data_IF_826979285542
#
_entry.id   IF_826979285542
#
_cell.length_a   1.000
_cell.length_b   1.000
_cell.length_c   1.000
_cell.angle_alpha   90.00
_cell.angle_beta   90.00
_cell.angle_gamma   90.00
#
_symmetry.space_group_name_H-M   'P 1'
#
loop_
_entity.id
_entity.type
_entity.pdbx_description
1 polymer ?
#
# COMPACT_ATOMS: atom_id res chain seq x y z
N UNK A 1 -7.48 -15.46 -14.79
CA UNK A 1 -6.04 -16.36 -14.93
C UNK A 1 -5.75 -15.70 -13.73
N UNK A 2 -5.03 -14.72 -13.48
CA UNK A 2 -4.89 -14.56 -12.40
C UNK A 2 -4.29 -13.23 -12.16
N UNK A 3 -4.50 -12.39 -11.04
CA UNK A 3 -4.12 -10.81 -10.67
C UNK A 3 -2.58 -10.37 -10.24
N UNK A 4 -1.63 -9.54 -9.98
CA UNK A 4 -0.68 -8.94 -9.22
C UNK A 4 -0.87 -7.64 -8.83
N UNK A 5 -1.03 -7.36 -8.02
CA UNK A 5 -0.70 -6.64 -7.05
C UNK A 5 0.67 -6.32 -6.40
N UNK A 6 1.34 -5.51 -6.26
CA UNK A 6 2.35 -4.89 -6.00
C UNK A 6 2.28 -3.31 -5.44
N UNK A 7 2.52 -3.78 -3.79
CA UNK A 7 2.78 -2.98 -3.28
C UNK A 7 4.34 -2.57 -2.25
N UNK A 8 4.95 -1.28 -2.58
CA UNK A 8 6.24 -0.84 -2.61
C UNK A 8 6.27 0.12 -1.66
N UNK A 9 7.15 -0.40 -0.72
CA UNK A 9 7.66 0.55 0.12
C UNK A 9 8.78 1.69 -0.35
N UNK A 10 9.06 2.72 0.06
CA UNK A 10 10.33 3.52 -0.58
C UNK A 10 11.45 3.89 0.49
N UNK A 11 11.08 4.15 2.01
CA UNK A 11 12.17 4.66 2.74
C UNK A 11 13.36 3.65 2.80
N UNK A 12 14.35 3.15 2.05
CA UNK A 12 15.23 2.82 2.26
C UNK A 12 15.12 1.02 1.05
N UNK A 13 13.71 1.35 0.73
CA UNK A 13 13.40 0.04 -0.73
C UNK A 13 13.39 0.89 -1.58
N UNK A 14 12.41 1.21 -2.29
CA UNK A 14 12.89 2.51 -3.28
C UNK A 14 13.65 3.57 -3.73
N UNK A 15 13.81 4.24 -2.62
CA UNK A 15 14.60 5.07 -2.46
C UNK A 15 15.31 4.54 -2.05
N UNK A 16 15.96 3.22 -2.01
CA UNK A 16 17.67 2.61 -1.07
C UNK A 16 18.57 3.79 -0.95
N UNK A 17 19.74 3.04 -1.02
CA UNK A 17 21.20 4.23 -0.39
C UNK A 17 21.71 4.89 -1.75
N UNK A 18 21.41 4.05 -2.55
CA UNK A 18 22.27 4.40 -4.08
C UNK A 18 21.62 5.73 -4.56
N UNK A 19 20.09 5.23 -4.39
CA UNK A 19 19.32 6.61 -4.68
C UNK A 19 19.38 7.62 -3.95
N UNK A 20 19.77 7.81 -2.92
CA UNK A 20 19.37 8.84 -1.30
C UNK A 20 20.63 9.50 -1.58
N UNK A 21 21.97 8.63 -2.24
CA UNK A 21 23.27 9.54 -2.43
C UNK A 21 23.45 9.94 -3.82
N UNK A 22 22.18 9.37 -5.01
CA UNK A 22 22.20 10.33 -6.01
C UNK A 22 22.66 11.67 -5.99
N UNK A 23 23.23 12.54 -7.51
CA UNK A 23 23.37 13.49 -7.11
C UNK A 23 22.04 14.50 -7.58
N UNK A 24 21.67 15.31 -6.78
CA UNK A 24 20.16 15.79 -7.02
C UNK A 24 20.49 17.43 -6.88
N UNK A 25 20.45 18.17 -8.48
CA UNK A 25 19.88 19.52 -8.59
C UNK A 25 18.35 19.56 -7.98
N UNK A 26 18.28 21.17 -7.44
CA UNK A 26 17.35 21.26 -7.51
C UNK A 26 16.21 20.81 -6.67
N UNK A 27 16.30 19.77 -5.87
CA UNK A 27 15.65 19.05 -4.89
C UNK A 27 14.70 17.85 -6.01
N UNK A 28 15.44 17.72 -7.41
CA UNK A 28 14.29 17.40 -8.62
C UNK A 28 14.07 15.83 -8.90
N UNK A 29 15.49 15.50 -8.02
CA UNK A 29 15.71 13.73 -8.68
C UNK A 29 14.45 12.49 -8.62
N UNK A 30 13.43 13.29 -7.64
CA UNK A 30 12.05 12.42 -7.29
C UNK A 30 10.87 12.51 -8.30
N UNK A 31 11.20 13.41 -9.40
CA UNK A 31 10.33 13.99 -10.58
C UNK A 31 10.73 13.26 -11.64
N UNK A 32 12.39 12.74 -11.87
CA UNK A 32 13.27 12.32 -13.00
C UNK A 32 12.78 10.73 -13.22
N UNK A 33 13.99 10.45 -13.53
CA UNK A 33 14.39 8.68 -13.50
C UNK A 33 15.47 8.05 -12.96
N UNK A 34 15.45 8.85 -11.89
CA UNK A 34 16.34 8.49 -10.69
C UNK A 34 16.12 6.91 -10.18
N UNK A 35 14.67 6.90 -9.53
CA UNK A 35 14.00 5.88 -9.12
C UNK A 35 14.17 4.63 -10.09
N UNK A 36 13.94 4.70 -11.57
CA UNK A 36 14.22 3.69 -12.66
C UNK A 36 16.03 3.71 -12.51
N UNK A 37 16.93 4.18 -12.06
CA UNK A 37 18.19 3.90 -12.58
C UNK A 37 18.90 3.53 -11.43
N UNK A 38 18.12 3.79 -10.75
CA UNK A 38 18.91 2.86 -8.72
C UNK A 38 18.10 1.75 -8.48
N UNK A 39 17.24 1.21 -9.49
CA UNK A 39 16.15 -0.07 -9.03
C UNK A 39 16.24 -0.69 -10.11
N UNK A 40 17.00 -0.56 -11.32
CA UNK A 40 16.82 -1.03 -12.60
C UNK A 40 17.11 -2.61 -13.24
N UNK A 41 17.77 -3.28 -12.42
CA UNK A 41 17.17 -5.01 -12.46
C UNK A 41 16.58 -5.07 -11.73
N UNK A 42 15.99 -4.90 -10.69
CA UNK A 42 14.69 -5.34 -9.91
C UNK A 42 13.24 -4.97 -10.88
N UNK A 43 13.47 -3.86 -11.52
CA UNK A 43 12.41 -3.58 -11.73
C UNK A 43 12.45 -4.13 -13.38
N UNK A 44 13.28 -4.08 -14.05
CA UNK A 44 13.19 -5.45 -15.49
C UNK A 44 13.15 -7.06 -15.07
N UNK A 45 13.56 -7.68 -13.85
CA UNK A 45 12.76 -8.58 -13.31
C UNK A 45 11.31 -8.62 -13.03
N UNK A 46 11.07 -7.56 -13.09
CA UNK A 46 9.38 -7.48 -12.44
C UNK A 46 8.61 -7.55 -13.70
N UNK A 47 9.02 -6.37 -14.73
CA UNK A 47 8.55 -6.80 -16.13
C UNK A 47 8.62 -8.35 -16.46
N UNK A 48 9.63 -9.31 -16.61
CA UNK A 48 9.56 -10.58 -17.06
C UNK A 48 8.42 -11.30 -15.79
N UNK A 49 8.64 -11.23 -14.86
CA UNK A 49 7.33 -11.95 -14.10
C UNK A 49 5.99 -11.26 -14.24
N UNK A 50 5.85 -9.91 -14.77
CA UNK A 50 4.46 -9.38 -14.95
C UNK A 50 3.76 -10.10 -16.10
N UNK A 51 4.62 -10.70 -17.09
CA UNK A 51 4.34 -11.51 -18.62
C UNK A 51 2.89 -12.85 -17.80
N UNK A 52 3.33 -13.07 -16.55
CA UNK A 52 2.60 -14.64 -16.37
C UNK A 52 0.98 -13.93 -15.70
N UNK A 53 0.69 -12.75 -15.46
CA UNK A 53 -0.40 -12.26 -15.16
C UNK A 53 -1.28 -11.38 -16.67
N UNK A 54 -2.73 -11.63 -15.92
CA UNK A 54 -3.58 -10.78 -17.00
C UNK A 54 -3.67 -9.47 -16.61
N UNK A 55 -3.51 -8.94 -15.05
CA UNK A 55 -3.27 -7.29 -14.97
C UNK A 55 -2.44 -7.44 -13.97
N UNK A 56 -1.84 -6.36 -13.94
CA UNK A 56 -0.62 -5.85 -12.71
C UNK A 56 -1.53 -4.71 -12.65
N UNK A 57 -1.59 -4.42 -10.74
CA UNK A 57 -1.77 -3.00 -10.32
C UNK A 57 -0.50 -2.65 -9.48
N UNK A 58 -0.34 -1.58 -9.73
CA UNK A 58 1.13 -1.08 -8.10
C UNK A 58 0.32 0.06 -7.46
N UNK A 59 0.71 -0.06 -5.89
CA UNK A 59 0.48 0.71 -5.17
C UNK A 59 1.59 1.29 -4.18
N UNK A 60 1.07 2.04 -3.33
CA UNK A 60 2.33 2.42 -2.06
C UNK A 60 2.12 2.16 -0.90
N UNK A 61 2.78 1.12 -0.67
CA UNK A 61 3.14 0.26 0.11
C UNK A 61 4.29 1.00 1.16
N UNK A 62 4.30 2.29 1.66
CA UNK A 62 4.63 3.31 2.60
C UNK A 62 4.11 3.76 2.97
N UNK A 63 4.77 4.16 4.53
CA UNK A 63 3.68 4.88 5.26
C UNK A 63 3.58 6.60 5.33
N UNK A 64 4.06 6.74 3.82
CA UNK A 64 4.06 8.26 3.29
C UNK A 64 2.18 8.16 2.53
N UNK A 65 1.28 7.67 3.55
CA UNK A 65 0.06 7.42 3.39
C UNK A 65 -0.78 9.24 2.90
N UNK A 66 -0.31 10.02 3.85
CA UNK A 66 -0.91 11.15 3.60
C UNK A 66 0.14 12.67 3.04
N UNK A 67 -0.20 13.56 2.68
CA UNK A 67 0.58 14.73 2.61
C UNK A 67 1.82 15.01 3.75
N UNK A 68 1.31 14.81 5.34
CA UNK A 68 1.98 15.26 5.96
C UNK A 68 3.14 14.19 6.07
N UNK A 69 2.37 12.62 5.89
CA UNK A 69 3.82 11.63 6.35
C UNK A 69 5.19 11.69 5.05
N UNK A 70 4.47 12.12 4.04
CA UNK A 70 5.82 12.51 2.97
C UNK A 70 6.56 13.65 2.91
N UNK A 71 5.98 14.91 3.68
CA UNK A 71 6.48 16.22 3.35
C UNK A 71 7.56 15.75 4.49
N UNK A 72 7.12 14.90 5.63
CA UNK A 72 7.99 14.42 7.15
C UNK A 72 8.90 13.71 6.24
N UNK A 73 8.95 12.60 5.34
CA UNK A 73 9.99 12.20 4.83
C UNK A 73 10.65 12.32 3.77
N UNK A 74 10.16 13.85 3.12
CA UNK A 74 10.80 14.47 1.78
C UNK A 74 12.11 14.49 2.03
N UNK A 75 12.36 15.34 3.18
CA UNK A 75 14.01 16.02 3.77
C UNK A 75 13.93 16.92 2.91
N UNK A 76 13.99 18.40 3.62
CA UNK A 76 14.49 19.77 2.71
C UNK A 76 15.75 20.59 2.81
N UNK A 77 16.31 19.78 3.29
CA UNK A 77 17.89 20.28 2.92
C UNK A 77 18.65 18.86 1.81
N UNK A 78 19.90 19.36 1.47
CA UNK A 78 21.10 18.65 0.82
C UNK A 78 21.61 17.03 1.07
N UNK A 79 21.21 17.58 2.75
CA UNK A 79 22.05 16.18 3.33
C UNK A 79 20.97 15.01 3.94
N UNK A 80 19.84 15.44 3.93
CA UNK A 80 18.13 14.65 4.43
C UNK A 80 17.88 14.05 2.94
N UNK A 81 17.46 14.82 1.88
CA UNK A 81 16.66 14.36 0.77
C UNK A 81 15.86 13.38 -0.17
N UNK A 82 15.27 13.05 0.12
CA UNK A 82 14.74 11.83 -0.79
C UNK A 82 13.65 12.38 -1.91
N UNK A 83 13.02 13.10 -1.36
CA UNK A 83 12.02 13.75 -2.15
C UNK A 83 10.48 12.69 -1.89
N UNK A 84 9.31 12.88 -2.65
CA UNK A 84 8.22 12.51 -2.56
C UNK A 84 7.88 11.12 -3.40
N UNK A 85 7.28 10.23 -2.42
CA UNK A 85 6.87 9.04 -3.33
C UNK A 85 5.88 9.22 -4.47
N UNK A 86 4.90 10.37 -4.29
CA UNK A 86 3.96 9.97 -5.54
C UNK A 86 4.37 10.27 -6.95
N UNK A 87 4.82 11.22 -7.19
CA UNK A 87 5.61 11.30 -8.71
C UNK A 87 6.39 10.20 -8.90
N UNK A 88 7.46 8.96 -7.87
CA UNK A 88 8.26 8.18 -8.07
C UNK A 88 7.72 6.89 -8.40
N UNK A 89 5.99 6.67 -7.60
CA UNK A 89 5.39 5.43 -8.09
C UNK A 89 5.00 5.90 -9.54
N UNK A 90 4.32 6.77 -10.17
CA UNK A 90 3.85 6.80 -11.40
C UNK A 90 5.16 6.76 -12.21
N UNK A 91 6.26 6.81 -12.01
CA UNK A 91 7.62 6.63 -12.88
C UNK A 91 7.42 5.03 -13.20
N UNK A 92 7.69 4.76 -11.82
CA UNK A 92 8.06 3.30 -11.80
C UNK A 92 6.41 2.44 -12.61
N UNK A 93 5.59 2.84 -12.37
CA UNK A 93 4.69 2.20 -13.32
C UNK A 93 3.92 2.44 -14.18
N UNK A 94 4.59 3.77 -14.76
CA UNK A 94 5.11 3.77 -16.28
C UNK A 94 6.31 3.10 -17.14
N UNK A 95 7.28 2.67 -16.29
CA UNK A 95 8.54 2.06 -17.26
C UNK A 95 7.98 0.43 -17.05
N UNK A 96 7.48 -0.18 -15.86
CA UNK A 96 6.67 -1.18 -15.64
C UNK A 96 5.72 -1.64 -16.77
N UNK A 97 5.12 -0.79 -17.12
CA UNK A 97 3.76 -1.02 -18.05
C UNK A 97 2.79 -1.36 -17.33
N UNK A 98 2.17 -1.23 -16.27
CA UNK A 98 1.36 -1.67 -15.37
C UNK A 98 0.50 -0.42 -14.90
N UNK A 99 -0.62 -0.96 -14.30
CA UNK A 99 -2.09 -0.19 -13.84
C UNK A 99 -1.42 0.72 -11.94
N UNK A 100 -1.75 2.12 -12.18
CA UNK A 100 -1.04 2.14 -10.71
C UNK A 100 -2.59 2.41 -10.15
N UNK A 101 -2.68 2.17 -8.92
CA UNK A 101 -4.25 2.42 -8.03
C UNK A 101 -3.69 3.76 -7.17
N UNK A 102 -4.32 4.50 -6.74
CA UNK A 102 -3.84 5.90 -5.94
C UNK A 102 -4.62 5.68 -4.47
N UNK A 103 -4.70 4.83 -4.11
CA UNK A 103 -5.41 4.51 -3.05
C UNK A 103 -4.61 4.85 -1.49
N UNK A 104 -4.71 5.75 -0.92
CA UNK A 104 -4.24 5.93 0.19
C UNK A 104 -4.77 6.23 1.52
N UNK A 105 -4.76 5.50 3.07
CA UNK A 105 -5.28 5.38 4.13
C UNK A 105 -5.92 6.87 4.36
N UNK A 106 -5.30 7.84 3.55
CA UNK A 106 -5.99 9.01 4.34
C UNK A 106 -6.85 9.65 3.15
N UNK A 107 -7.70 8.83 2.32
CA UNK A 107 -8.78 8.80 1.63
C UNK A 107 -9.87 7.85 2.49
N UNK A 108 -9.22 7.05 3.03
CA UNK A 108 -10.39 6.32 4.32
C UNK A 108 -10.72 6.71 5.62
N UNK A 109 -9.41 7.31 6.05
CA UNK A 109 -9.56 8.48 7.39
C UNK A 109 -10.56 9.66 6.93
N UNK A 110 -10.35 10.05 5.86
CA UNK A 110 -10.57 11.04 5.53
C UNK A 110 -12.54 11.30 4.94
N UNK A 111 -12.95 9.60 4.80
CA UNK A 111 -14.14 9.16 4.08
C UNK A 111 -14.60 10.12 2.59
N UNK A 112 -12.90 9.75 1.89
CA UNK A 112 -12.98 10.78 0.42
C UNK A 112 -12.57 9.44 -0.50
N UNK A 113 -13.02 9.52 -1.49
CA UNK A 113 -12.95 8.62 -2.41
C UNK A 113 -11.80 8.40 -3.21
N UNK A 114 -10.94 6.85 -3.20
CA UNK A 114 -10.02 6.64 -3.50
C UNK A 114 -9.43 7.07 -4.44
N UNK A 115 -8.22 7.93 -4.14
CA UNK A 115 -7.12 8.54 -4.79
C UNK A 115 -7.11 10.38 -4.86
N UNK A 116 -8.38 10.65 -4.08
CA UNK A 116 -8.58 12.50 -4.16
C UNK A 116 -7.24 12.48 -3.22
N UNK A 117 -6.88 12.04 -2.19
CA UNK A 117 -5.45 12.18 -1.37
C UNK A 117 -3.96 12.14 -2.48
N UNK A 118 -3.76 11.66 -3.26
CA UNK A 118 -2.92 11.27 -4.23
C UNK A 118 -3.15 12.92 -5.20
N UNK A 119 -4.22 12.66 -5.38
CA UNK A 119 -4.83 13.89 -6.79
C UNK A 119 -4.27 15.07 -6.36
N UNK A 120 -4.61 15.65 -4.99
CA UNK A 120 -4.03 16.98 -4.25
C UNK A 120 -3.43 17.00 -4.27
N UNK A 121 -2.03 16.46 -3.50
CA UNK A 121 -0.82 16.16 -3.65
C UNK A 121 0.48 16.53 -5.31
N UNK A 122 -0.10 15.79 -5.92
CA UNK A 122 0.44 15.78 -7.10
C UNK A 122 0.10 17.10 -7.95
N UNK A 123 -1.21 17.80 -7.26
CA UNK A 123 -1.14 19.26 -7.46
C UNK A 123 -0.43 20.41 -6.56
N UNK A 124 -0.03 19.99 -5.64
CA UNK A 124 0.68 20.58 -5.32
C UNK A 124 1.78 21.01 -5.75
N UNK A 125 2.46 19.54 -6.40
CA UNK A 125 3.68 18.70 -6.87
C UNK A 125 3.58 19.85 -8.18
N UNK A 126 2.92 19.44 -9.03
CA UNK A 126 2.24 20.50 -10.28
C UNK A 126 2.50 22.19 -10.33
N UNK A 127 1.81 22.80 -9.03
CA UNK A 127 1.81 24.23 -8.69
C UNK A 127 3.25 24.76 -8.34
N UNK A 128 3.98 23.61 -7.82
CA UNK A 128 5.86 24.24 -7.41
C UNK A 128 5.64 24.79 -5.71
N UNK A 129 3.96 24.84 -5.02
CA UNK A 129 3.29 24.97 -3.45
C UNK A 129 3.47 23.56 -3.08
N UNK A 130 4.19 22.41 -3.31
CA UNK A 130 4.59 21.32 -1.98
C UNK A 130 5.01 21.35 -0.98
N UNK A 131 5.98 22.52 -0.77
CA UNK A 131 6.79 22.88 0.33
C UNK A 131 6.15 23.97 1.37
N UNK A 132 4.50 24.77 0.60
CA UNK A 132 3.84 25.29 1.64
C UNK A 132 2.39 25.64 1.04
N UNK A 133 2.01 24.26 1.00
CA UNK A 133 0.31 23.68 0.70
C UNK A 133 -0.35 24.96 0.60
N UNK A 134 -1.44 24.67 -0.92
CA UNK A 134 -2.18 25.99 -0.85
C UNK A 134 -3.87 25.09 -0.97
N UNK A 135 -3.26 23.49 -0.63
CA UNK A 135 -4.90 23.09 -0.50
C UNK A 135 -5.38 21.91 0.84
N UNK A 136 -6.12 21.67 1.41
CA UNK A 136 -6.45 21.06 2.63
C UNK A 136 -6.52 19.74 2.08
N UNK A 137 -5.41 18.89 2.97
CA UNK A 137 -5.31 17.58 2.73
C UNK A 137 -6.21 16.86 3.75
N UNK A 138 -6.33 15.60 3.78
CA UNK A 138 -7.05 14.81 4.57
C UNK A 138 -5.37 14.00 5.27
N UNK A 139 -5.47 12.88 6.19
CA UNK A 139 -4.36 12.55 7.10
C UNK A 139 -4.97 11.00 7.77
N UNK A 140 -3.91 10.75 8.28
CA UNK A 140 -4.32 8.92 8.75
C UNK A 140 -3.33 9.21 9.72
N UNK A 141 -3.54 8.26 10.86
CA UNK A 141 -2.74 7.30 12.25
C UNK A 141 -1.35 7.03 11.40
N UNK A 142 -0.46 6.92 11.55
CA UNK A 142 1.19 6.42 11.32
C UNK A 142 1.10 5.05 11.78
N UNK A 143 0.80 4.13 11.08
CA UNK A 143 0.92 2.56 11.16
C UNK A 143 2.54 2.25 10.82
N UNK A 144 3.22 2.71 11.78
CA UNK A 144 4.45 1.72 11.66
C UNK A 144 4.97 0.89 11.43
N UNK A 145 3.56 -0.55 11.79
CA UNK A 145 3.75 -1.65 11.43
C UNK A 145 3.43 -2.22 9.97
N UNK A 146 2.68 -1.47 9.33
CA UNK A 146 1.93 -1.51 8.24
C UNK A 146 0.73 -2.61 8.01
N UNK A 147 0.49 -3.29 8.98
CA UNK A 147 -0.62 -4.20 9.70
C UNK A 147 -1.85 -3.61 9.11
N UNK A 148 -2.29 -2.31 9.18
CA UNK A 148 -3.64 -1.71 8.54
C UNK A 148 -3.51 -1.28 6.97
N UNK A 149 -2.24 -0.73 6.47
CA UNK A 149 -2.11 -0.99 5.02
C UNK A 149 -2.20 -1.81 4.43
N UNK A 150 -1.76 -2.97 4.95
CA UNK A 150 -1.79 -4.22 4.10
C UNK A 150 -3.18 -4.72 4.27
N UNK A 151 -3.88 -5.18 5.29
CA UNK A 151 -5.29 -5.21 5.43
C UNK A 151 -6.52 -4.82 4.71
N UNK A 152 -5.81 -3.08 4.66
CA UNK A 152 -6.84 -2.24 3.35
C UNK A 152 -6.55 -2.51 2.02
N UNK A 153 -5.12 -2.88 1.16
CA UNK A 153 -4.98 -3.05 0.64
C UNK A 153 -5.25 -4.37 -0.13
N UNK A 154 -5.17 -5.07 0.50
CA UNK A 154 -5.35 -6.59 0.30
C UNK A 154 -7.04 -6.60 0.22
N UNK A 155 -7.73 -6.34 0.76
CA UNK A 155 -9.01 -6.14 0.96
C UNK A 155 -10.10 -5.47 -0.23
N UNK A 156 -8.99 -4.27 -0.62
CA UNK A 156 -9.08 -3.37 -2.02
C UNK A 156 -9.51 -4.45 -3.22
N UNK A 157 -7.66 -5.07 -3.18
CA UNK A 157 -7.73 -6.35 -4.67
C UNK A 157 -8.80 -6.89 -4.22
N UNK A 158 -9.44 -7.53 -3.85
CA UNK A 158 -9.86 -8.82 -3.25
C UNK A 158 -11.82 -8.32 -3.55
N UNK A 159 -11.73 -7.00 -3.16
CA UNK A 159 -13.35 -6.36 -3.87
C UNK A 159 -12.89 -5.85 -5.21
N UNK A 160 -12.32 -5.57 -5.87
CA UNK A 160 -11.71 -5.07 -7.09
C UNK A 160 -11.59 -6.71 -8.50
N UNK A 161 -11.36 -7.71 -7.70
CA UNK A 161 -11.49 -8.74 -8.08
C UNK A 161 -11.93 -10.24 -7.45
N UNK A 162 -12.90 -10.35 -6.98
CA UNK A 162 -13.75 -11.46 -6.13
C UNK A 162 -13.31 -12.92 -6.74
N UNK A 163 -13.46 -12.74 -8.00
CA UNK A 163 -13.56 -14.27 -8.75
C UNK A 163 -12.37 -14.51 -9.08
N UNK A 164 -11.59 -13.95 -9.26
CA UNK A 164 -10.28 -14.28 -9.70
C UNK A 164 -8.95 -14.16 -8.41
N UNK A 165 -7.93 -15.35 -8.76
CA UNK A 165 -6.74 -15.33 -7.61
C UNK A 165 -5.73 -14.78 -7.56
N UNK A 166 -5.37 -13.66 -6.70
CA UNK A 166 -4.42 -12.28 -6.64
C UNK A 166 -3.39 -12.83 -5.98
N UNK A 167 -2.15 -12.63 -6.47
CA UNK A 167 -1.21 -12.63 -5.91
C UNK A 167 -0.46 -11.21 -5.55
N UNK A 168 -0.41 -10.77 -4.27
CA UNK A 168 0.10 -9.57 -3.48
C UNK A 168 1.62 -9.31 -2.91
N UNK A 169 2.18 -8.99 -3.54
CA UNK A 169 3.74 -8.66 -3.72
C UNK A 169 3.36 -7.63 -2.56
N UNK A 170 4.21 -7.24 -1.69
CA UNK A 170 4.62 -6.24 -0.62
C UNK A 170 6.43 -6.67 -0.66
N UNK A 171 6.74 -5.40 -0.72
CA UNK A 171 8.00 -4.92 -0.89
C UNK A 171 8.36 -3.99 0.23
N UNK A 172 9.96 -4.31 1.06
CA UNK A 172 10.16 -3.48 1.95
C UNK A 172 11.86 -3.71 2.32
N UNK A 173 12.31 -2.58 2.91
CA UNK A 173 13.88 -3.15 3.04
C UNK A 173 13.79 -3.59 4.89
N UNK A 174 12.86 -3.32 5.78
CA UNK A 174 13.09 -3.57 6.93
C UNK A 174 12.47 -5.18 7.56
N UNK A 175 13.53 -5.27 8.24
CA UNK A 175 13.76 -7.18 9.16
C UNK A 175 12.60 -7.32 9.77
N UNK A 176 12.14 -5.87 10.78
CA UNK A 176 11.34 -5.93 11.92
C UNK A 176 9.78 -5.82 11.02
N UNK A 177 9.53 -5.18 10.34
CA UNK A 177 8.43 -4.94 9.82
C UNK A 177 7.92 -6.16 9.02
N UNK A 178 8.70 -6.91 8.04
CA UNK A 178 8.22 -7.70 7.27
C UNK A 178 8.32 -8.95 8.12
N UNK A 179 9.25 -9.10 9.29
CA UNK A 179 9.50 -10.90 9.84
C UNK A 179 8.43 -10.68 11.59
N UNK A 180 8.31 -9.65 12.50
CA UNK A 180 7.89 -9.38 13.63
C UNK A 180 6.54 -8.63 13.39
N UNK A 181 6.27 -7.60 12.33
CA UNK A 181 4.76 -7.10 12.28
C UNK A 181 4.31 -7.89 11.39
N UNK A 182 4.23 -8.30 9.91
CA UNK A 182 3.87 -8.74 9.01
C UNK A 182 3.41 -10.56 8.86
N UNK A 183 4.75 -10.76 8.88
CA UNK A 183 4.84 -12.16 8.82
C UNK A 183 4.20 -13.16 9.97
N UNK A 184 4.25 -12.61 11.23
CA UNK A 184 4.36 -13.34 12.48
C UNK A 184 2.32 -13.27 12.65
N UNK A 185 2.10 -11.63 12.58
CA UNK A 185 0.59 -11.63 12.40
C UNK A 185 -0.10 -11.84 11.67
N UNK A 186 0.28 -12.28 10.38
CA UNK A 186 -0.63 -12.63 9.15
C UNK A 186 -0.63 -14.62 9.12
N UNK A 187 0.59 -14.71 9.65
CA UNK A 187 0.09 -16.25 9.81
C UNK A 187 -0.16 -16.89 10.82
N UNK A 188 -0.46 -16.05 12.08
CA UNK A 188 -1.42 -16.22 13.34
C UNK A 188 -2.51 -15.76 12.66
N UNK A 189 -3.26 -15.03 11.57
CA UNK A 189 -4.13 -14.39 11.87
C UNK A 189 -4.61 -14.38 10.06
N UNK A 190 -4.55 -15.87 9.22
CA UNK A 190 -4.23 -15.79 7.79
C UNK A 190 -5.92 -15.72 7.39
N UNK A 191 -7.24 -15.51 8.65
CA UNK A 191 -8.28 -14.94 7.81
C UNK A 191 -8.21 -13.33 7.72
N UNK A 192 -7.14 -12.59 7.94
CA UNK A 192 -6.95 -11.65 7.73
C UNK A 192 -6.76 -10.73 6.32
N UNK A 193 -6.76 -11.89 5.51
CA UNK A 193 -5.88 -11.99 4.29
C UNK A 193 -7.31 -12.63 3.43
N UNK A 194 -7.84 -12.26 2.92
CA UNK A 194 -9.08 -12.96 1.77
C UNK A 194 -8.79 -14.03 1.10
N UNK A 195 -9.54 -14.74 0.95
CA UNK A 195 -9.41 -16.37 0.63
C UNK A 195 -8.81 -16.45 -1.04
N UNK A 196 -8.82 -15.19 -1.55
CA UNK A 196 -8.47 -15.22 -3.04
C UNK A 196 -7.33 -14.80 -3.30
N UNK A 197 -7.07 -13.78 -2.29
CA UNK A 197 -5.40 -13.65 -2.04
C UNK A 197 -4.65 -14.48 -1.61
N UNK A 198 -3.27 -14.45 -2.10
CA UNK A 198 -1.77 -14.61 -1.39
C UNK A 198 -1.05 -13.93 -0.96
N UNK A 199 -0.63 -13.31 -0.28
CA UNK A 199 0.59 -12.38 0.24
C UNK A 199 1.83 -12.68 0.49
N UNK A 200 2.71 -12.17 -0.66
CA UNK A 200 4.07 -12.57 -0.12
C UNK A 200 5.22 -11.39 -0.01
N UNK A 201 5.76 -11.61 1.27
CA UNK A 201 6.16 -10.87 1.77
C UNK A 201 7.97 -10.47 1.19
N UNK A 202 8.13 -9.68 0.44
CA UNK A 202 9.51 -9.50 -0.03
C UNK A 202 10.49 -8.37 0.41
N UNK A 203 11.77 -8.86 0.70
CA UNK A 203 12.17 -7.83 0.74
C UNK A 203 13.48 -7.16 -0.29
N UNK A 204 13.36 -6.17 0.33
CA UNK A 204 14.27 -5.43 -1.44
C UNK A 204 14.58 -4.05 -0.41
N UNK A 205 16.14 -3.48 -1.01
CA UNK A 205 17.23 -2.97 -0.26
C UNK A 205 18.11 -1.63 -1.42
N UNK A 206 17.44 -2.20 -2.52
CA UNK A 206 18.44 -1.78 -3.97
C UNK A 206 19.17 -2.76 -4.41
N UNK A 207 19.29 -4.10 -3.76
CA UNK A 207 19.82 -4.98 -4.27
C UNK A 207 19.27 -6.39 -4.97
N UNK A 208 19.62 -7.59 -4.60
CA UNK A 208 18.35 -9.04 -4.98
C UNK A 208 16.96 -8.84 -3.94
N UNK A 209 16.28 -9.10 -4.71
CA UNK A 209 15.13 -9.40 -4.33
C UNK A 209 15.02 -10.83 -3.29
N UNK A 210 14.14 -10.78 -1.43
CA UNK A 210 14.43 -12.21 -1.15
C UNK A 210 13.25 -12.25 -0.77
N UNK A 211 12.72 -13.60 -1.51
CA UNK A 211 11.00 -13.67 -0.75
C UNK A 211 11.27 -13.98 0.74
N UNK A 212 10.82 -13.49 1.60
CA UNK A 212 10.61 -14.19 2.71
C UNK A 212 9.87 -15.27 3.40
N UNK A 213 8.28 -14.54 3.15
CA UNK A 213 7.28 -15.56 3.62
C UNK A 213 6.29 -15.31 2.62
N UNK A 214 5.54 -16.74 1.95
CA UNK A 214 4.02 -16.74 1.23
C UNK A 214 3.10 -17.33 2.20
N UNK A 215 1.77 -16.54 2.19
CA UNK A 215 1.33 -16.49 3.09
C UNK A 215 -0.52 -16.77 2.36
N UNK A 216 -1.10 -17.79 2.35
CA UNK A 216 -2.39 -17.93 1.47
C UNK A 216 -4.08 -17.39 2.43
N UNK A 217 -4.10 -16.62 2.18
CA UNK A 217 -5.30 -16.38 2.95
C UNK A 217 -6.46 -17.02 2.74
N UNK A 218 -7.29 -16.98 4.05
CA UNK A 218 -8.61 -17.67 4.64
C UNK A 218 -9.66 -17.12 5.14
N UNK A 219 -9.85 -15.89 5.03
CA UNK A 219 -10.58 -14.65 5.49
C UNK A 219 -11.80 -14.20 4.35
N UNK A 220 -12.76 -13.92 4.37
CA UNK A 220 -13.84 -13.28 3.02
C UNK A 220 -13.27 -11.78 2.87
N UNK A 221 -13.48 -11.23 1.66
CA UNK A 221 -13.82 -9.97 1.35
C UNK A 221 -14.43 -9.15 1.86
N UNK A 222 -14.14 -8.17 2.94
CA UNK A 222 -14.89 -7.28 3.15
C UNK A 222 -15.75 -6.03 2.53
N UNK A 223 -16.93 -6.00 2.18
CA UNK A 223 -17.60 -4.28 1.49
C UNK A 223 -17.63 -3.43 2.32
N UNK A 224 -17.42 -3.48 4.18
CA UNK A 224 -17.46 -2.65 5.07
C UNK A 224 -15.72 -2.30 5.43
N UNK A 225 -14.64 -3.09 4.77
CA UNK A 225 -13.39 -2.99 4.92
C UNK A 225 -12.75 -1.38 5.46
N UNK A 226 -13.46 -0.40 4.91
CA UNK A 226 -13.12 0.98 5.54
C UNK A 226 -13.37 1.22 6.56
N UNK A 227 -14.50 0.50 7.55
CA UNK A 227 -14.31 1.22 8.88
C UNK A 227 -13.94 0.02 9.62
N UNK A 228 -13.48 -1.07 9.08
CA UNK A 228 -12.51 -1.85 9.85
C UNK A 228 -11.18 -1.57 9.99
N UNK A 229 -11.23 -0.68 8.57
CA UNK A 229 -9.28 0.03 8.35
C UNK A 229 -9.34 1.22 9.61
N UNK A 230 -10.43 2.01 9.87
CA UNK A 230 -10.57 3.27 10.64
C UNK A 230 -10.38 2.46 11.72
N UNK A 231 -10.95 1.50 12.41
CA UNK A 231 -10.39 0.89 13.48
C UNK A 231 -9.62 0.76 14.08
N UNK A 232 -8.94 0.00 13.38
CA UNK A 232 -7.20 -0.21 13.13
C UNK A 232 -6.65 0.53 13.16
N UNK A 233 -7.04 1.76 12.54
CA UNK A 233 -5.92 3.33 12.46
C UNK A 233 -5.95 3.88 14.28
N UNK A 234 -7.41 3.97 14.47
CA UNK A 234 -7.37 4.09 16.37
C UNK A 234 -6.77 3.41 16.81
N UNK A 235 -6.86 2.01 16.83
CA UNK A 235 -6.23 1.10 17.55
C UNK A 235 -5.30 0.08 17.37
N UNK A 236 -4.36 1.28 16.59
CA UNK A 236 -2.76 0.82 16.61
C UNK A 236 -2.22 -0.38 16.91
N UNK A 237 -2.12 -0.46 18.27
CA UNK A 237 -1.92 -1.87 19.45
C UNK A 237 -2.93 -2.78 20.01
N UNK A 238 -3.96 -2.43 19.10
CA UNK A 238 -5.53 -3.67 19.49
C UNK A 238 -5.54 -4.39 17.84
N UNK A 239 -4.88 -4.49 17.55
CA UNK A 239 -4.66 -5.26 15.84
C UNK A 239 -4.91 -6.71 16.26
N UNK A 240 -4.23 -7.68 17.06
CA UNK A 240 -4.62 -8.66 17.67
C UNK A 240 -5.97 -9.47 17.91
N UNK A 241 -6.29 -8.39 19.14
CA UNK A 241 -7.71 -8.43 19.89
C UNK A 241 -8.79 -8.02 18.30
N UNK A 242 -8.92 -7.04 17.52
CA UNK A 242 -9.47 -6.98 16.41
C UNK A 242 -9.28 -8.14 15.61
N UNK A 243 -8.36 -8.97 15.31
CA UNK A 243 -7.81 -9.65 14.46
C UNK A 243 -8.72 -11.04 15.32
N UNK A 244 -8.66 -11.20 16.33
CA UNK A 244 -9.92 -12.23 16.93
C UNK A 244 -11.30 -11.88 16.83
N UNK A 245 -11.52 -10.89 17.15
CA UNK A 245 -13.16 -10.66 16.82
C UNK A 245 -13.43 -10.70 15.84
N UNK A 246 -12.39 -10.20 14.56
CA UNK A 246 -13.05 -10.90 13.20
C UNK A 246 -12.98 -11.79 12.69
N UNK A 247 -12.47 -13.16 13.63
CA UNK A 247 -12.85 -14.35 13.85
C UNK A 247 -13.46 -14.82 14.25
N UNK A 248 -14.13 -14.40 15.46
CA UNK A 248 -14.91 -14.92 15.93
C UNK A 248 -16.68 -14.86 14.82
N UNK A 249 -16.61 -13.34 14.44
CA UNK A 249 -18.17 -12.99 13.63
C UNK A 249 -17.41 -14.03 12.14
N UNK A 250 -16.74 -14.60 11.51
CA UNK A 250 -16.43 -14.62 10.39
C UNK A 250 -17.07 -16.81 10.92
N UNK A 251 -16.59 -17.18 11.70
CA UNK A 251 -17.08 -18.45 12.45
C UNK A 251 -18.61 -18.65 12.82
N UNK A 252 -18.92 -18.14 13.71
CA UNK A 252 -20.09 -17.87 14.16
C UNK A 252 -21.20 -17.42 12.97
N UNK A 253 -21.03 -16.81 12.47
CA UNK A 253 -21.68 -16.32 10.74
C UNK A 253 -21.82 -18.18 10.46
N UNK A 254 -20.62 -18.51 9.97
CA UNK A 254 -20.66 -19.69 8.95
C UNK A 254 -21.48 -20.67 10.15
N UNK A 255 -21.31 -21.08 11.48
CA UNK A 255 -21.85 -22.17 11.89
C UNK A 255 -23.33 -21.81 12.16
N UNK A 256 -23.93 -20.38 12.39
CA UNK A 256 -24.99 -20.34 12.07
C UNK A 256 -26.06 -20.50 11.10
N UNK A 257 -25.51 -20.05 9.91
CA UNK A 257 -25.72 -20.05 8.68
C UNK A 257 -25.98 -21.61 8.45
N UNK A 258 -25.04 -22.32 8.41
CA UNK A 258 -25.05 -23.73 8.14
C UNK A 258 -26.03 -24.73 9.14
N UNK A 259 -26.45 -24.36 10.51
CA UNK A 259 -27.41 -24.87 11.27
C UNK A 259 -28.60 -24.48 10.96
N UNK A 260 -28.84 -23.17 10.34
CA UNK A 260 -29.85 -23.28 9.73
C UNK A 260 -30.48 -23.72 8.49
N UNK A 261 -29.43 -24.14 7.82
CA UNK A 261 -29.55 -24.72 6.39
C UNK A 261 -29.65 -26.23 6.37
N UNK A 262 -29.35 -26.90 7.32
CA UNK A 262 -29.62 -28.11 7.95
C UNK A 262 -30.72 -28.33 8.67
N UNK A 263 -31.11 -27.79 9.68
CA UNK A 263 -32.56 -27.22 9.66
C UNK A 263 -33.54 -27.39 8.76
N UNK A 264 -33.31 -26.77 7.51
CA UNK A 264 -34.27 -26.21 6.26
C UNK A 264 -34.57 -27.46 5.29
N UNK A 265 -33.07 -28.61 5.58
CA UNK A 265 -33.24 -29.31 4.62
C UNK A 265 -33.73 -30.53 5.46
N UNK A 266 -33.58 -31.39 6.78
CA UNK A 266 -34.73 -31.83 7.91
C UNK A 266 -35.93 -31.40 7.43
N UNK A 267 -36.23 -30.41 7.69
CA UNK A 267 -37.98 -29.89 7.46
C UNK A 267 -38.57 -30.48 6.38
N UNK A 268 -37.22 -30.20 4.59
CA UNK A 268 -37.94 -30.59 3.54
C UNK A 268 -38.31 -31.42 3.32
N UNK A 269 -37.16 -32.69 3.80
CA UNK A 269 -37.14 -34.20 3.69
C UNK A 269 -38.48 -35.08 5.05
N UNK A 270 -38.71 -34.16 5.84
CA UNK A 270 -40.12 -34.38 6.88
C UNK A 270 -41.45 -34.20 5.64
N UNK A 271 -41.67 -32.92 5.30
CA UNK A 271 -42.60 -32.39 4.69
C UNK A 271 -42.39 -33.43 3.38
N UNK A 272 -41.56 -33.62 2.43
CA UNK A 272 -41.62 -34.68 1.40
C UNK A 272 -42.38 -36.57 1.73
N UNK A 273 -41.75 -36.71 3.01
CA UNK A 273 -41.59 -37.82 3.55
C UNK A 273 -43.60 -37.94 3.79
N UNK A 274 -43.71 -37.05 3.79
CA UNK A 274 -45.65 -37.06 4.81
C UNK A 274 -46.39 -36.81 3.73
N UNK A 275 -46.33 -35.59 2.35
CA UNK A 275 -46.43 -35.75 1.36
C UNK A 275 -46.80 -37.46 0.39
N UNK A 276 -45.61 -38.04 0.14
CA UNK A 276 -45.86 -39.48 0.10
C UNK A 276 -46.65 -40.49 0.82
N UNK A 277 -46.86 -40.06 2.06
CA UNK A 277 -47.42 -41.41 2.76
C UNK A 277 -48.97 -40.38 2.31
N UNK A 278 -49.44 -39.75 1.56
CA UNK A 278 -50.45 -39.18 1.67
C UNK A 278 -51.49 -38.97 2.99
N UNK A 279 -50.60 -37.85 3.96
CA UNK A 279 -51.24 -37.75 5.50
C UNK A 279 -52.01 -36.61 4.80
N UNK A 280 -52.53 -35.86 5.39
CA UNK A 280 -53.78 -35.11 5.20
C UNK A 280 -53.12 -33.33 4.99
N UNK A 281 -52.60 -32.46 4.42
CA UNK A 281 -51.60 -31.58 4.63
C UNK A 281 -52.24 -30.46 5.57
N UNK A 282 -53.46 -30.26 5.50
CA UNK A 282 -54.52 -29.54 7.06
C UNK A 282 -53.68 -30.15 8.01
N UNK A 283 -52.99 -31.40 9.04
CA UNK A 283 -52.34 -31.42 10.28
C UNK A 283 -50.39 -30.91 9.66
N UNK A 284 -50.40 -30.23 8.23
CA UNK A 284 -48.78 -29.98 8.50
C UNK A 284 -48.65 -28.43 8.67
N UNK A 285 -49.32 -27.50 8.80
CA UNK A 285 -49.43 -25.94 8.67
C UNK A 285 -48.31 -26.09 9.90
N UNK A 286 -48.27 -26.49 10.65
CA UNK A 286 -46.96 -26.29 11.83
C UNK A 286 -45.89 -26.39 11.18
N UNK A 287 -45.47 -27.08 10.43
CA UNK A 287 -43.87 -27.59 10.03
C UNK A 287 -43.62 -26.57 8.67
N UNK A 288 -45.25 -26.10 8.14
CA UNK A 288 -44.90 -24.83 6.88
C UNK A 288 -44.84 -23.53 7.76
N UNK A 289 -45.22 -23.12 8.95
CA UNK A 289 -44.95 -21.90 9.67
C UNK A 289 -43.30 -22.36 10.19
N UNK A 290 -43.04 -23.33 10.76
CA UNK A 290 -41.36 -23.85 11.46
C UNK A 290 -40.27 -23.43 9.69
N UNK A 291 -40.95 -23.80 8.66
CA UNK A 291 -39.97 -23.36 7.74
C UNK A 291 -40.23 -22.38 7.49
N UNK A 292 -41.13 -21.44 7.22
CA UNK A 292 -41.45 -20.00 6.71
C UNK A 292 -40.31 -19.61 8.14
N UNK A 293 -40.56 -20.11 9.41
CA UNK A 293 -39.78 -18.73 10.35
C UNK A 293 -38.41 -18.72 10.37
N UNK A 294 -37.77 -20.50 9.53
CA UNK A 294 -36.36 -20.58 9.39
C UNK A 294 -36.14 -19.87 8.18
N UNK A 295 -36.47 -19.58 7.45
CA UNK A 295 -36.02 -18.90 6.35
C UNK A 295 -36.86 -17.33 6.35
N UNK A 296 -37.38 -16.52 7.47
CA UNK A 296 -37.48 -15.39 8.06
C UNK A 296 -35.95 -15.46 8.90
N UNK A 297 -35.63 -16.23 9.96
CA UNK A 297 -34.45 -15.99 10.43
C UNK A 297 -33.07 -15.84 9.71
N UNK A 298 -33.44 -16.19 8.19
CA UNK A 298 -31.66 -16.97 7.47
C UNK A 298 -32.21 -15.20 6.72
N UNK A 299 -33.54 -14.86 6.12
CA UNK A 299 -33.45 -12.96 5.87
C UNK A 299 -32.89 -12.14 6.79
N UNK A 300 -33.03 -12.44 8.10
CA UNK A 300 -33.04 -11.80 8.86
C UNK A 300 -31.46 -11.75 9.41
N UNK A 301 -30.54 -12.60 9.55
CA UNK A 301 -29.18 -12.91 9.55
C UNK A 301 -28.71 -12.34 8.31
N UNK A 302 -29.40 -12.38 7.32
CA UNK A 302 -28.48 -11.76 6.28
C UNK A 302 -29.05 -10.17 5.93
N UNK A 303 -30.35 -9.61 6.41
CA UNK A 303 -30.01 -8.19 6.60
C UNK A 303 -29.51 -7.67 8.26
N UNK A 304 -28.87 -8.07 9.26
CA UNK A 304 -28.04 -8.10 10.08
C UNK A 304 -26.59 -7.62 9.51
N UNK A 305 -26.29 -8.14 8.10
CA UNK A 305 -25.39 -7.68 7.43
C UNK A 305 -25.27 -6.52 6.79
N UNK A 306 -26.69 -5.49 6.68
CA UNK A 306 -26.72 -4.42 6.21
C UNK A 306 -26.66 -3.12 7.13
N UNK A 307 -26.37 -3.70 8.42
CA UNK A 307 -26.53 -2.75 9.56
C UNK A 307 -26.11 -3.05 10.86
N UNK A 308 -24.64 -3.27 10.73
CA UNK A 308 -23.60 -2.83 11.86
C UNK A 308 -23.23 -1.96 12.64
N UNK A 309 -23.72 -0.52 11.45
CA UNK A 309 -23.26 0.60 12.02
C UNK A 309 -24.06 1.17 13.19
N UNK A 310 -25.07 0.49 14.18
CA UNK A 310 -25.75 1.33 15.71
C UNK A 310 -24.93 0.61 16.92
N UNK A 311 -23.57 -0.02 16.67
CA UNK A 311 -23.26 -0.33 17.70
C UNK A 311 -21.66 -0.56 18.62
N UNK A 312 -20.66 1.13 18.10
CA UNK A 312 -19.97 1.28 18.74
C UNK A 312 -20.10 2.44 19.25
N UNK A 313 -20.94 3.06 20.07
CA UNK A 313 -20.62 3.60 21.52
C UNK A 313 -20.11 3.20 22.63
N UNK A 314 -18.76 2.68 22.94
CA UNK A 314 -18.46 2.85 24.20
C UNK A 314 -18.19 3.87 25.35
N UNK A 315 -18.59 3.12 26.94
CA UNK A 315 -18.39 3.78 27.83
C UNK A 315 -17.17 4.74 28.26
N UNK A 316 -17.07 5.50 28.34
CA UNK A 316 -15.93 6.26 29.11
C UNK A 316 -15.93 6.10 30.17
N UNK A 317 -16.19 5.35 31.59
CA UNK A 317 -15.66 5.75 32.67
C UNK A 317 -15.48 4.52 33.57
N UNK A 318 -14.18 4.46 33.70
CA UNK A 318 -14.28 3.90 35.10
C UNK A 318 -12.51 4.31 36.16
N UNK A 319 -12.70 5.07 36.77
CA UNK A 319 -11.51 5.77 37.79
C UNK A 319 -11.24 5.12 38.53
N UNK A 320 -10.16 4.20 38.90
CA UNK A 320 -10.02 3.51 40.56
C UNK A 320 -9.00 3.70 40.42
N UNK A 321 -8.43 4.77 41.58
CA UNK A 321 -7.38 5.17 42.64
C UNK A 321 -6.64 4.38 43.61
N UNK A 322 -6.24 3.13 43.89
CA UNK A 322 -5.51 2.94 45.07
C UNK A 322 -4.22 3.35 45.47
N UNK A 323 -3.53 3.12 46.90
CA UNK A 323 -2.69 3.50 47.33
C UNK A 323 -1.72 2.30 47.39
N UNK A 324 0.13 1.52 47.40
CA UNK A 324 0.66 2.12 49.02
C UNK A 324 2.22 1.37 48.34
N UNK A 325 3.49 2.43 49.12
CA UNK A 325 4.52 1.50 49.74
C UNK A 325 4.57 -0.05 49.40
N UNK A 326 5.92 -0.10 49.41
CA UNK A 326 7.01 0.04 49.85
C UNK A 326 8.47 -0.18 48.97
N UNK A 327 9.86 1.01 49.43
CA UNK A 327 11.24 0.46 49.26
C UNK A 327 12.06 -0.34 48.80
N UNK A 328 13.49 0.06 48.48
CA UNK A 328 14.79 -0.48 48.67
C UNK A 328 15.19 -0.81 47.47
N UNK A 329 16.31 -0.83 47.01
CA UNK A 329 17.64 -0.40 47.56
C UNK A 329 18.18 0.48 46.60
N UNK A 330 19.79 0.77 47.00
CA UNK A 330 20.63 1.96 46.48
C UNK A 330 21.12 0.60 45.29
N UNK A 331 21.82 1.77 43.84
CA UNK A 331 23.21 1.75 43.42
C UNK A 331 23.08 2.93 42.46
N UNK A 332 23.72 4.58 42.38
CA UNK A 332 25.30 4.65 42.78
C UNK A 332 25.82 4.23 41.42
N UNK A 333 25.62 5.20 40.35
CA UNK A 333 27.16 5.57 39.20
C UNK A 333 26.72 6.83 39.10
N UNK A 334 28.17 7.63 39.01
CA UNK A 334 28.65 8.95 39.00
C UNK A 334 28.76 9.99 37.69
N UNK A 335 28.69 11.39 38.11
CA UNK A 335 29.62 12.49 37.61
C UNK A 335 28.80 12.18 35.85
N UNK A 336 28.15 13.55 35.43
CA UNK A 336 29.25 14.77 34.76
C UNK A 336 28.58 16.07 35.10
N UNK A 337 29.45 17.44 35.75
CA UNK A 337 29.18 18.21 36.00
C UNK A 337 29.09 19.42 34.93
N UNK A 338 28.04 20.35 34.22
CA UNK A 338 28.41 21.30 33.56
C UNK A 338 27.50 22.58 34.07
N UNK A 339 28.23 23.55 34.32
CA UNK A 339 28.11 24.80 35.10
C UNK A 339 27.61 25.82 33.78
N UNK A 340 26.23 26.45 33.24
CA UNK A 340 26.76 27.75 32.49
C UNK A 340 25.82 28.20 32.41
N UNK A 341 25.55 29.32 33.39
CA UNK A 341 24.50 30.28 33.51
C UNK A 341 24.86 31.15 32.41
N UNK A 342 24.31 31.86 31.63
CA UNK A 342 23.86 33.61 31.61
C UNK A 342 24.61 33.96 30.67
N UNK A 343 23.59 34.99 30.13
CA UNK A 343 24.43 36.35 29.23
C UNK A 343 25.65 36.37 28.01
N UNK A 344 25.63 36.70 26.95
CA UNK A 344 25.16 37.99 26.28
C UNK A 344 24.07 38.23 25.17
N UNK A 345 23.46 39.61 24.85
CA UNK A 345 22.53 39.37 23.85
C UNK A 345 23.17 40.73 23.27
N UNK A 346 24.46 40.94 22.27
CA UNK A 346 24.27 42.27 20.89
C UNK A 346 24.29 41.58 20.27
N UNK A 347 23.22 42.20 19.49
CA UNK A 347 23.72 41.66 17.28
C UNK A 347 23.93 43.36 16.84
N UNK A 348 24.84 44.03 16.90
CA UNK A 348 25.24 45.13 16.52
C UNK A 348 25.11 45.02 14.53
N UNK A 349 24.44 45.42 14.26
CA UNK A 349 24.72 45.63 12.90
C UNK A 349 25.44 46.52 12.06
N UNK A 350 26.36 45.76 11.12
CA UNK A 350 27.19 45.89 9.84
C UNK A 350 26.39 46.63 8.63
N UNK A 351 26.55 47.79 7.94
CA UNK A 351 25.65 47.76 6.63
C UNK A 351 27.43 47.91 5.97
N UNK A 352 27.52 46.81 4.69
CA UNK A 352 28.27 46.57 4.26
C UNK A 352 27.92 47.36 2.71
N UNK A 353 28.20 48.57 2.39
CA UNK A 353 28.08 49.11 1.29
C UNK A 353 28.95 49.49 0.12
N UNK A 354 29.80 48.29 0.10
CA UNK A 354 30.87 47.52 -0.75
C UNK A 354 31.57 48.58 -1.75
N UNK A 355 31.53 48.29 -3.42
CA UNK A 355 31.93 49.23 -4.42
C UNK A 355 33.37 48.50 -4.96
N UNK A 356 33.25 48.26 -6.48
CA UNK A 356 34.27 48.16 -7.28
C UNK A 356 35.98 48.21 -7.09
N UNK A 357 36.70 47.38 -7.72
CA UNK A 357 37.38 47.44 -8.28
C UNK A 357 37.60 46.42 -9.55
N UNK A 358 38.20 46.65 -11.03
CA UNK A 358 39.07 45.82 -11.35
C UNK A 358 40.49 45.45 -11.81
N UNK A 359 41.12 45.31 -12.70
CA UNK A 359 42.73 45.30 -13.23
C UNK A 359 43.34 44.31 -12.68
N UNK A 360 44.45 43.17 -12.82
CA UNK A 360 45.03 43.70 -14.47
C UNK A 360 46.06 42.23 -15.02
N UNK A 361 46.33 41.73 -16.03
CA UNK A 361 47.31 40.53 -15.92
C UNK A 361 48.32 40.59 -15.97
N UNK A 362 48.97 38.94 -15.85
CA UNK A 362 50.17 39.05 -15.51
C UNK A 362 50.30 37.41 -15.02
N UNK A 363 50.38 36.18 -16.01
CA UNK A 363 52.14 35.79 -17.23
C UNK A 363 53.14 35.32 -16.19
N UNK A 364 53.82 34.53 -16.72
CA UNK A 364 54.94 33.84 -15.93
C UNK A 364 54.39 32.61 -14.85
N UNK A 365 54.40 31.49 -15.16
CA UNK A 365 55.74 30.42 -16.52
C UNK A 365 56.84 30.45 -15.76
N UNK A 366 57.44 29.07 -15.75
CA UNK A 366 58.51 28.21 -15.11
C UNK A 366 59.10 28.13 -14.07
N UNK A 367 58.79 26.69 -13.47
CA UNK A 367 59.74 25.71 -13.18
C UNK A 367 59.98 24.66 -12.75
N UNK A 368 60.89 23.55 -13.39
CA UNK A 368 60.19 22.19 -12.71
C UNK A 368 60.61 21.82 -11.60
N UNK A 369 60.48 21.16 -11.35
CA UNK A 369 61.38 20.11 -10.40
C UNK A 369 61.44 18.45 -9.98
N UNK A 370 62.41 17.43 -10.92
CA UNK A 370 62.55 16.70 -10.74
C UNK A 370 62.55 15.63 -9.28
N UNK A 371 61.83 14.78 -8.95
CA UNK A 371 62.44 13.57 -8.03
C UNK A 371 62.08 12.53 -8.49
N UNK A 372 63.26 11.86 -8.28
CA UNK A 372 63.76 10.45 -8.95
C UNK A 372 63.18 9.29 -8.18
N UNK A 373 62.43 8.24 -8.95
CA UNK A 373 62.95 6.61 -8.58
C UNK A 373 62.89 6.12 -7.40
N UNK A 374 62.02 5.43 -6.62
CA UNK A 374 62.62 3.54 -6.84
C UNK A 374 61.90 2.62 -7.23
N UNK A 375 62.38 1.59 -7.35
CA UNK A 375 62.55 0.49 -7.79
C UNK A 375 62.37 -0.84 -7.07
N UNK A 376 61.73 -1.42 -7.16
CA UNK A 376 61.80 -3.03 -6.46
C UNK A 376 60.83 -4.00 -7.10
N UNK A 377 61.67 -4.76 -8.01
CA UNK A 377 61.14 -5.88 -8.67
C UNK A 377 60.96 -6.92 -7.88
N UNK A 378 59.62 -8.05 -7.69
CA UNK A 378 59.52 -8.96 -7.20
C UNK A 378 58.93 -10.13 -8.50
N UNK A 379 59.59 -11.19 -9.38
CA UNK A 379 58.77 -12.25 -9.87
C UNK A 379 58.71 -13.21 -9.20
N UNK A 380 56.98 -13.52 -9.87
CA UNK A 380 56.98 -15.00 -8.75
C UNK A 380 56.59 -15.79 -10.69
N UNK A 381 57.43 -16.57 -10.96
CA UNK A 381 57.08 -17.70 -11.40
C UNK A 381 56.09 -18.50 -12.09
N UNK A 382 55.85 -19.03 -13.63
CA UNK A 382 54.82 -19.66 -14.27
C UNK A 382 55.32 -21.02 -13.91
N UNK A 383 54.69 -21.83 -13.55
CA UNK A 383 54.14 -23.55 -13.52
C UNK A 383 53.32 -24.14 -14.96
N UNK A 384 53.98 -24.60 -16.11
CA UNK A 384 52.92 -25.14 -16.79
C UNK A 384 53.10 -26.85 -16.72
N UNK A 385 52.07 -27.17 -16.28
CA UNK A 385 51.54 -28.66 -16.46
C UNK A 385 50.92 -29.37 -17.71
N UNK A 386 51.80 -29.75 -18.60
CA UNK A 386 51.27 -30.89 -19.43
C UNK A 386 51.26 -31.77 -18.74
N UNK A 387 50.50 -32.52 -20.10
CA UNK A 387 50.53 -34.36 -19.76
C UNK A 387 48.57 -34.48 -20.13
N UNK A 388 48.63 -34.78 -21.58
CA UNK A 388 48.27 -36.51 -22.09
C UNK A 388 47.71 -37.09 -21.18
N UNK A 389 46.19 -37.78 -21.66
CA UNK A 389 45.63 -37.88 -23.40
C UNK A 389 44.63 -38.63 -24.03
N UNK A 390 44.44 -38.75 -24.93
CA UNK A 390 44.16 -39.74 -25.58
C UNK A 390 43.37 -41.11 -25.28
N UNK A 391 41.92 -41.79 -26.01
CA UNK A 391 41.50 -41.87 -26.98
C UNK A 391 40.29 -42.33 -26.77
N UNK A 392 39.12 -42.34 -27.97
CA UNK A 392 39.24 -42.62 -29.77
C UNK A 392 37.79 -42.61 -29.96
N UNK A 393 37.79 -43.10 -31.27
CA UNK A 393 36.59 -43.33 -32.25
C UNK A 393 35.24 -44.35 -31.81
N UNK A 394 34.47 -44.16 -32.40
CA UNK A 394 33.68 -43.89 -33.38
C UNK A 394 32.24 -44.70 -33.82
N UNK A 395 31.32 -44.57 -34.57
CA UNK A 395 31.10 -44.15 -36.06
C UNK A 395 29.81 -43.98 -36.17
N UNK A 396 29.79 -43.59 -37.23
CA UNK A 396 28.29 -43.63 -38.24
C UNK A 396 26.93 -43.58 -37.89
N UNK A 397 26.00 -42.84 -38.89
CA UNK A 397 24.66 -42.75 -38.46
C UNK A 397 23.99 -41.64 -39.62
N UNK A 398 23.80 -41.75 -41.14
CA UNK A 398 23.45 -40.94 -41.83
C UNK A 398 21.69 -41.36 -42.37
N UNK A 399 21.01 -40.28 -42.39
CA UNK A 399 19.98 -40.34 -43.23
C UNK A 399 19.15 -38.72 -42.90
N UNK A 400 19.67 -37.87 -44.07
CA UNK A 400 19.06 -37.32 -45.52
C UNK A 400 17.76 -37.26 -45.08
N UNK A 401 16.93 -35.69 -45.59
CA UNK A 401 15.59 -35.66 -46.10
C UNK A 401 15.96 -34.62 -46.53
N UNK A 402 15.13 -34.27 -48.06
CA UNK A 402 15.74 -33.22 -49.03
C UNK A 402 14.43 -32.64 -49.67
N UNK A 403 14.70 -31.22 -49.94
CA UNK A 403 13.70 -30.53 -50.99
C UNK A 403 14.31 -29.64 -51.36
N UNK A 404 14.48 -29.14 -52.98
CA UNK A 404 15.43 -28.30 -53.27
C UNK A 404 14.07 -26.80 -53.56
N UNK A 405 14.68 -25.46 -54.00
CA UNK A 405 13.74 -24.50 -54.08
C UNK A 405 13.39 -23.93 -55.68
N UNK A 406 12.68 -23.10 -55.85
CA UNK A 406 12.06 -22.57 -56.85
C UNK A 406 11.79 -20.92 -56.85
N UNK A 407 12.07 -19.88 -57.67
CA UNK A 407 12.17 -18.57 -57.52
C UNK A 407 12.14 -17.83 -58.55
N UNK A 408 11.89 -16.43 -58.54
CA UNK A 408 11.96 -15.13 -58.95
C UNK A 408 9.88 -15.65 -60.17
N UNK A 409 9.31 -14.91 -59.93
CA UNK A 409 9.17 -13.57 -60.81
C UNK A 409 8.20 -12.11 -60.33
N UNK A 410 8.04 -11.13 -61.26
CA UNK A 410 7.65 -10.23 -60.93
C UNK A 410 6.61 -9.44 -61.31
N UNK A 411 5.76 -8.31 -61.52
CA UNK A 411 5.04 -7.17 -61.38
C UNK A 411 5.32 -7.33 -63.19
N UNK A 412 4.47 -6.00 -64.20
CA UNK A 412 2.99 -5.16 -63.47
C UNK A 412 1.89 -4.61 -63.75
N UNK A 413 1.44 -4.01 -62.92
CA UNK A 413 0.19 -2.90 -63.17
C UNK A 413 -0.71 -3.48 -64.03
N UNK A 414 -2.04 -3.36 -64.12
CA UNK A 414 -2.61 -2.02 -64.89
C UNK A 414 -4.24 -1.74 -64.09
N UNK A 415 -4.25 -0.43 -63.75
CA UNK A 415 -5.41 0.35 -63.49
C UNK A 415 -6.76 0.68 -64.51
N UNK A 416 -8.02 0.44 -64.31
CA UNK A 416 -8.47 1.96 -64.33
C UNK A 416 -10.06 1.87 -63.35
N UNK A 417 -10.07 3.03 -62.17
CA UNK A 417 -11.35 3.48 -62.77
C UNK A 417 -12.78 3.20 -61.89
N UNK A 418 -13.08 3.39 -61.07
CA UNK A 418 -14.20 4.63 -61.10
C UNK A 418 -15.66 4.05 -60.84
N UNK A 419 -16.62 3.86 -60.35
CA UNK A 419 -18.18 4.07 -60.13
C UNK A 419 -18.37 4.62 -58.34
N UNK A 420 -19.81 5.54 -58.52
CA UNK A 420 -20.06 5.68 -57.33
C UNK A 420 -21.21 5.12 -56.72
N UNK A 421 -21.72 5.00 -55.49
CA UNK A 421 -23.10 4.84 -54.53
C UNK A 421 -22.58 4.73 -53.12
N UNK A 422 -22.95 5.60 -52.35
CA UNK A 422 -23.26 5.70 -51.18
C UNK A 422 -24.98 5.41 -51.09
N UNK A 423 -25.71 5.39 -50.34
CA UNK A 423 -25.78 5.70 -49.02
C UNK A 423 -26.50 4.38 -47.84
N UNK A 424 -26.11 4.29 -46.76
CA UNK A 424 -27.18 4.01 -45.34
C UNK A 424 -26.89 2.32 -45.23
N UNK A 425 -27.07 2.10 -43.87
CA UNK A 425 -27.37 1.01 -43.15
C UNK A 425 -26.06 0.85 -42.33
N UNK A 426 -26.21 1.80 -40.63
CA UNK A 426 -25.15 0.96 -39.66
C UNK A 426 -25.62 1.80 -38.29
N UNK A 427 -26.74 0.49 -37.55
CA UNK A 427 -27.34 0.65 -36.14
C UNK A 427 -26.45 0.38 -35.26
N UNK A 428 -26.42 0.76 -33.58
CA UNK A 428 -25.68 -0.03 -32.58
C UNK A 428 -24.85 1.08 -31.94
N UNK A 429 -25.00 2.20 -31.71
CA UNK A 429 -23.86 3.06 -30.66
C UNK A 429 -24.91 3.22 -29.46
N UNK A 430 -24.56 2.12 -28.69
CA UNK A 430 -24.62 2.04 -27.02
C UNK A 430 -24.45 2.98 -26.50
N UNK A 431 -25.31 4.42 -26.01
CA UNK A 431 -24.87 5.71 -25.22
C UNK A 431 -26.02 5.10 -23.75
N UNK A 432 -24.78 4.73 -23.04
CA UNK A 432 -24.99 4.72 -21.27
C UNK A 432 -24.74 5.87 -20.81
N UNK A 433 -25.88 6.92 -20.51
CA UNK A 433 -25.66 8.14 -20.50
C UNK A 433 -25.75 8.07 -18.95
N UNK A 434 -24.95 8.25 -17.95
CA UNK A 434 -24.91 8.35 -16.72
C UNK A 434 -26.31 8.99 -16.42
N UNK A 435 -26.93 8.92 -15.70
CA UNK A 435 -28.07 9.71 -15.15
C UNK A 435 -27.01 9.95 -13.90
N UNK A 436 -27.55 11.62 -13.56
CA UNK A 436 -26.75 12.36 -12.13
C UNK A 436 -27.78 11.67 -11.25
N UNK A 437 -27.32 11.69 -9.73
CA UNK A 437 -28.08 11.44 -8.91
C UNK A 437 -28.74 12.89 -8.36
N UNK A 438 -29.85 12.86 -8.07
CA UNK A 438 -30.98 14.26 -7.71
C UNK A 438 -30.54 14.31 -6.27
N UNK A 439 -29.78 15.70 -5.75
CA UNK A 439 -29.46 15.92 -4.67
C UNK A 439 -30.75 15.75 -4.18
N UNK A 440 -30.56 15.06 -2.66
CA UNK A 440 -31.61 15.11 -1.19
C UNK A 440 -31.52 16.15 -0.46
N UNK A 441 -33.03 16.94 -0.15
CA UNK A 441 -33.30 18.25 0.69
C UNK A 441 -32.57 17.87 2.07
N UNK A 442 -31.60 19.14 2.07
CA UNK A 442 -30.97 19.30 3.55
C UNK A 442 -31.90 19.80 4.23
N UNK A 443 -31.59 18.65 5.87
CA UNK A 443 -32.82 18.93 7.15
C UNK A 443 -32.34 19.81 7.64
N UNK A 444 -32.65 21.11 7.51
CA UNK A 444 -31.98 21.98 8.63
C UNK A 444 -32.97 21.69 10.34
N UNK A 445 -31.94 21.06 10.87
CA UNK A 445 -32.12 20.97 12.12
C UNK A 445 -31.51 21.78 13.33
N UNK A 446 -32.33 23.14 13.78
CA UNK A 446 -31.98 24.32 14.23
C UNK A 446 -31.76 23.91 16.04
N UNK A 447 -30.48 24.59 16.55
CA UNK A 447 -30.30 23.62 17.83
C UNK A 447 -31.30 24.76 18.66
N UNK A 448 -31.65 22.94 19.54
CA UNK A 448 -32.66 22.92 20.67
C UNK A 448 -31.88 23.79 22.23
N UNK A 449 -32.48 24.82 22.53
CA UNK A 449 -32.21 25.10 23.52
C UNK A 449 -32.10 24.59 24.60
N UNK A 450 -31.55 24.85 26.08
CA UNK A 450 -31.48 23.82 27.07
C UNK A 450 -32.01 24.80 27.84
N UNK A 451 -33.00 24.63 28.87
CA UNK A 451 -33.60 25.53 29.85
C UNK A 451 -32.10 25.71 30.81
N UNK A 452 -32.25 27.10 31.42
CA UNK A 452 -31.67 28.22 32.20
C UNK A 452 -32.37 27.59 33.47
N UNK A 453 -31.58 26.60 34.72
CA UNK A 453 -32.24 26.58 36.00
C UNK A 453 -31.04 27.23 37.18
N UNK A 454 -31.13 28.55 37.74
CA UNK A 454 -30.94 28.91 38.83
C UNK A 454 -29.94 28.36 39.65
N UNK A 455 -28.90 28.97 40.48
CA UNK A 455 -28.25 28.50 41.45
C UNK A 455 -27.39 30.02 41.94
N UNK A 456 -28.30 30.48 43.36
CA UNK A 456 -28.24 32.23 43.77
C UNK A 456 -26.98 32.11 44.81
N UNK A 457 -26.21 33.47 44.36
CA UNK A 457 -25.98 34.30 45.45
C UNK A 457 -25.02 33.97 45.95
N UNK A 458 -23.46 34.04 46.20
CA UNK A 458 -22.52 33.45 47.24
C UNK A 458 -21.12 34.59 47.48
N UNK A 459 -21.28 35.13 48.40
CA UNK A 459 -20.42 36.78 48.69
C UNK A 459 -19.47 35.98 49.23
N UNK A 460 -18.39 35.45 49.21
CA UNK A 460 -16.79 35.98 50.13
C UNK A 460 -15.59 36.09 49.72
N UNK A 461 -14.71 37.10 50.17
CA UNK A 461 -13.46 37.18 49.67
C UNK A 461 -12.92 36.51 50.92
N UNK A 462 -11.53 35.26 50.27
CA UNK A 462 -10.41 35.72 51.44
C UNK A 462 -9.20 35.33 50.63
N UNK A 463 -8.28 35.92 50.74
CA UNK A 463 -6.75 35.51 51.06
C UNK A 463 -6.12 34.37 52.01
N UNK A 464 -5.14 33.74 51.40
CA UNK A 464 -3.89 33.96 52.54
C UNK A 464 -3.04 32.61 51.70
N UNK A 465 -1.46 32.86 51.80
CA UNK A 465 -0.43 32.57 51.19
C UNK A 465 -0.63 30.91 50.20
#
# INVERSE_FOLDING_TARGET
MAIRYLSFDFDGCLFNLDYIQSPHLEFKKHLGDAVLVHNRAFLDQLKIENTQFDEVVALIGSNRQSYVDDANNYGFSPSTFKGSCFPAIRTVCADLNVKFDPFLLADVAGNLPFGTSYDLIMQEIADDTYADPKRTHATCTMDETKRTLLFAQMQKAAADHPNEKIIFDFFDDRDDILTWHLYEFYTQHPHMIPKNVTLRLNKYMGSDVTLLASIEGTGESHSDYCEHVNYMLDNLWGHYDFANTLKLISKEHTDSVLENFIKLEEQAIALESSIHKGEHIVEHTETINELGAALASLNLAAQEIESVDDYMDVDENEELATEKEAGVTTNDFSDMSDESSDEDSDLEFFEDNGREKELDAGTDDISDSDLSVDASDEESDLELVKGNGREKEADAGRQTLATEPSTIHARPEAEPANQQRNPAGNPGRNQYAFLKPVAAPKINRAPIALPEDKLCSGISSCLIS
#
